data_IF_893922041252
#
_entry.id   IF_893922041252
#
_cell.length_a   1.000
_cell.length_b   1.000
_cell.length_c   1.000
_cell.angle_alpha   90.00
_cell.angle_beta   90.00
_cell.angle_gamma   90.00
#
_symmetry.space_group_name_H-M   'P 1'
#
loop_
_entity.id
_entity.type
_entity.pdbx_description
1 polymer ?
#
# COMPACT_ATOMS: atom_id res chain seq x y z
N UNK A 1 -8.24 8.61 13.41
CA UNK A 1 -7.00 8.12 12.85
C UNK A 1 -5.54 8.59 13.36
N UNK A 2 -4.33 7.34 13.99
CA UNK A 2 -3.74 7.46 14.79
C UNK A 2 -2.82 6.53 14.21
N UNK A 3 -1.08 7.06 14.05
CA UNK A 3 -0.39 6.41 13.68
C UNK A 3 1.06 6.68 14.34
N UNK A 4 1.83 5.44 14.37
CA UNK A 4 2.99 5.30 14.79
C UNK A 4 4.04 4.76 14.26
N UNK A 5 5.68 5.50 14.20
CA UNK A 5 6.23 5.53 13.26
C UNK A 5 7.76 4.73 13.89
N UNK A 6 7.22 4.51 15.26
CA UNK A 6 8.88 4.00 16.27
C UNK A 6 9.07 2.18 15.77
N UNK A 7 9.64 2.27 15.08
CA UNK A 7 10.13 1.06 14.89
C UNK A 7 9.38 0.48 13.57
N UNK A 8 8.67 0.31 13.77
CA UNK A 8 7.11 -0.61 12.59
C UNK A 8 6.15 0.42 12.46
N UNK A 9 5.59 1.05 10.86
CA UNK A 9 4.88 1.63 10.98
C UNK A 9 3.30 1.05 11.51
N UNK A 10 2.69 1.67 12.45
CA UNK A 10 1.34 0.95 12.81
C UNK A 10 0.64 2.21 12.50
N UNK A 11 -0.73 2.03 12.11
CA UNK A 11 -1.75 2.94 12.34
C UNK A 11 -3.12 2.20 12.93
N UNK A 12 -3.90 3.50 13.81
CA UNK A 12 -5.35 2.63 14.13
C UNK A 12 -6.55 3.55 13.59
N UNK A 13 -7.60 3.08 14.04
CA UNK A 13 -9.08 3.62 13.88
C UNK A 13 -9.75 3.58 15.11
N UNK A 14 -10.22 4.61 15.74
CA UNK A 14 -10.92 4.18 16.89
C UNK A 14 -12.45 3.75 16.80
N UNK A 15 -12.62 2.86 17.76
CA UNK A 15 -14.26 2.56 17.69
C UNK A 15 -15.10 2.97 17.14
N UNK A 16 -15.84 3.09 15.96
CA UNK A 16 -17.03 3.18 15.64
C UNK A 16 -17.87 1.94 16.24
N UNK A 17 -18.88 2.37 16.79
CA UNK A 17 -20.28 2.05 17.59
C UNK A 17 -20.75 0.38 17.45
N UNK A 18 -19.90 -0.31 16.70
CA UNK A 18 -20.03 -1.49 16.55
C UNK A 18 -19.04 -2.32 16.54
N UNK A 19 -17.53 -2.02 15.83
CA UNK A 19 -16.26 -3.27 15.58
C UNK A 19 -15.23 -2.92 16.08
N UNK A 20 -15.39 -1.97 17.67
CA UNK A 20 -14.35 -1.44 18.65
C UNK A 20 -13.17 -0.83 17.73
N UNK A 21 -11.63 -1.19 18.92
CA UNK A 21 -10.86 -0.04 18.64
C UNK A 21 -9.80 -0.91 17.08
N UNK A 22 -9.45 -0.40 16.24
CA UNK A 22 -8.62 -0.96 14.74
C UNK A 22 -7.24 -0.46 14.94
N UNK A 23 -6.80 -1.84 14.87
CA UNK A 23 -5.15 -1.57 14.76
C UNK A 23 -4.88 -2.35 13.42
N UNK A 24 -3.64 -1.61 13.11
CA UNK A 24 -2.87 -2.65 11.92
C UNK A 24 -1.41 -2.07 11.84
N UNK A 25 -0.06 -3.22 11.59
CA UNK A 25 1.15 -3.14 10.99
C UNK A 25 1.02 -3.16 9.83
N UNK A 26 1.34 -1.73 9.43
CA UNK A 26 1.39 -0.93 7.88
C UNK A 26 2.90 -1.05 7.62
N UNK A 27 3.81 -1.94 8.14
CA UNK A 27 5.06 -1.98 7.44
C UNK A 27 4.98 -2.50 6.23
N UNK A 28 5.91 -2.74 5.28
CA UNK A 28 6.36 -3.20 4.34
C UNK A 28 6.54 -5.08 4.63
N UNK A 29 5.02 -5.50 4.04
CA UNK A 29 5.70 -7.21 4.12
C UNK A 29 6.55 -7.93 3.36
N UNK A 30 6.57 -9.57 3.30
CA UNK A 30 6.95 -10.33 2.11
C UNK A 30 5.90 -10.59 1.29
N UNK A 31 6.66 -10.39 -0.31
CA UNK A 31 5.55 -11.30 -1.23
C UNK A 31 4.27 -11.50 -0.93
N UNK A 32 3.18 -11.88 -0.93
CA UNK A 32 2.12 -12.63 -1.12
C UNK A 32 1.60 -12.60 -2.29
N UNK A 33 1.19 -14.11 -2.34
CA UNK A 33 -0.11 -14.93 -3.77
C UNK A 33 -1.06 -14.24 -3.32
N UNK A 34 -1.87 -13.26 -3.99
CA UNK A 34 -3.22 -13.61 -3.83
C UNK A 34 -4.10 -14.34 -4.43
N UNK A 35 -3.69 -15.30 -4.97
CA UNK A 35 -4.49 -16.64 -5.02
C UNK A 35 -4.84 -17.59 -3.92
N UNK A 36 -3.44 -18.05 -3.79
CA UNK A 36 -3.17 -18.80 -2.74
C UNK A 36 -2.65 -18.97 -1.19
N UNK A 37 -2.26 -17.40 -0.58
CA UNK A 37 -2.15 -16.50 0.24
C UNK A 37 -2.82 -16.83 1.02
N UNK A 38 -1.98 -17.29 2.39
CA UNK A 38 -2.83 -17.31 4.26
C UNK A 38 -3.67 -16.17 4.24
N UNK A 39 -5.38 -16.15 4.50
CA UNK A 39 -5.61 -15.38 5.01
C UNK A 39 -5.67 -15.11 6.75
N UNK A 40 -5.64 -15.49 7.37
CA UNK A 40 -5.86 -15.82 8.65
C UNK A 40 -4.33 -14.95 9.30
N UNK A 41 -4.57 -14.20 10.30
CA UNK A 41 -3.49 -13.60 11.19
C UNK A 41 -2.74 -14.51 12.27
N UNK A 42 -1.07 -15.11 12.08
CA UNK A 42 -0.54 -15.65 12.44
C UNK A 42 -0.63 -15.50 14.17
N UNK A 43 -0.61 -16.91 14.85
CA UNK A 43 -0.02 -16.43 16.54
C UNK A 43 0.70 -15.49 16.43
N UNK A 44 1.60 -15.59 16.24
CA UNK A 44 2.96 -14.16 16.55
C UNK A 44 2.57 -12.75 15.72
N UNK A 45 1.90 -12.81 14.96
CA UNK A 45 1.59 -11.19 14.78
C UNK A 45 0.70 -10.81 15.64
N UNK A 46 -0.18 -11.56 15.64
CA UNK A 46 -1.43 -11.15 16.91
C UNK A 46 -0.88 -10.89 18.33
N UNK A 47 0.09 -11.91 18.71
CA UNK A 47 1.19 -12.26 19.61
C UNK A 47 1.76 -10.36 19.86
N UNK A 48 2.67 -9.97 18.62
CA UNK A 48 3.06 -8.58 18.60
C UNK A 48 2.45 -7.66 18.79
N UNK A 49 1.25 -7.83 18.02
CA UNK A 49 0.58 -6.61 18.02
C UNK A 49 -0.64 -6.40 19.87
N UNK A 50 -0.98 -7.64 20.42
CA UNK A 50 -1.46 -7.35 21.41
C UNK A 50 -0.34 -6.81 22.74
N UNK A 51 0.77 -7.23 22.55
CA UNK A 51 2.15 -6.82 23.42
C UNK A 51 2.37 -5.18 22.99
N UNK A 52 2.06 -4.67 21.88
CA UNK A 52 2.18 -3.48 21.14
C UNK A 52 0.60 -2.28 21.67
N UNK A 53 -0.25 -3.15 21.42
CA UNK A 53 -1.82 -2.25 22.39
C UNK A 53 -1.44 -2.56 23.59
N UNK A 54 -1.26 -3.61 24.59
CA UNK A 54 -0.99 -3.22 26.03
C UNK A 54 0.05 -1.89 26.22
N UNK A 55 1.16 -2.13 25.33
CA UNK A 55 2.21 -0.57 25.91
C UNK A 55 1.58 0.48 25.29
N UNK A 56 0.95 0.61 24.26
CA UNK A 56 0.33 2.25 23.83
C UNK A 56 -1.02 2.37 24.16
N UNK A 57 -1.89 1.70 24.97
CA UNK A 57 -3.20 1.63 25.61
C UNK A 57 -3.45 0.64 26.20
N UNK A 58 -3.19 1.02 27.48
CA UNK A 58 -2.93 -0.44 28.74
C UNK A 58 -4.68 -0.34 29.06
N UNK A 59 -5.53 0.41 28.69
CA UNK A 59 -6.60 0.42 29.29
C UNK A 59 -7.17 -0.78 28.36
N UNK A 60 -6.83 -1.08 27.08
CA UNK A 60 -6.88 -2.27 25.82
C UNK A 60 -6.26 -3.26 26.07
N UNK A 61 -5.24 -3.81 27.02
CA UNK A 61 -4.37 -4.49 27.12
C UNK A 61 -4.76 -6.20 27.51
N UNK A 62 -6.35 -6.38 27.99
CA UNK A 62 -6.94 -7.37 28.07
C UNK A 62 -8.30 -7.44 27.39
N UNK A 63 -8.39 -6.33 26.20
CA UNK A 63 -10.01 -6.09 25.58
C UNK A 63 -9.82 -7.50 24.93
N UNK A 64 -10.79 -8.11 24.75
CA UNK A 64 -11.40 -9.02 23.39
C UNK A 64 -11.03 -8.69 22.35
N UNK A 65 -10.24 -10.30 21.67
CA UNK A 65 -10.15 -10.21 19.73
C UNK A 65 -11.60 -9.87 19.29
N UNK A 66 -12.27 -8.87 18.74
CA UNK A 66 -13.42 -9.36 18.13
C UNK A 66 -13.70 -10.09 16.78
N UNK A 67 -12.37 -9.47 16.00
CA UNK A 67 -12.21 -9.73 14.50
C UNK A 67 -10.42 -9.30 14.45
N UNK A 68 -10.32 -10.47 13.28
CA UNK A 68 -8.83 -10.15 12.67
C UNK A 68 -9.60 -10.60 10.75
N UNK A 69 -8.17 -9.60 10.11
CA UNK A 69 -8.21 -9.57 8.63
C UNK A 69 -6.86 -9.93 8.40
N UNK A 70 -6.24 -10.16 7.78
CA UNK A 70 -5.37 -10.22 6.41
C UNK A 70 -5.65 -9.39 5.34
N UNK A 71 -4.92 -7.86 5.09
CA UNK A 71 -5.06 -7.60 3.61
C UNK A 71 -3.86 -7.27 2.85
N UNK A 72 -4.08 -6.92 1.95
CA UNK A 72 -3.05 -7.22 0.28
C UNK A 72 -2.85 -5.41 -0.13
N UNK A 73 -1.04 -5.65 -0.09
CA UNK A 73 -1.25 -4.07 -0.87
C UNK A 73 -0.76 -4.52 -2.33
N UNK A 74 -0.96 -3.85 -3.50
CA UNK A 74 -0.32 -4.25 -4.80
C UNK A 74 0.75 -2.59 -4.77
N UNK A 75 1.78 -3.07 -4.81
CA UNK A 75 2.83 -2.28 -4.92
C UNK A 75 3.21 -1.79 -6.40
N UNK A 76 3.48 -0.41 -6.62
CA UNK A 76 3.90 -0.16 -7.77
C UNK A 76 5.76 0.19 -7.01
N UNK A 77 6.84 -0.10 -8.46
CA UNK A 77 7.94 0.38 -7.82
C UNK A 77 8.07 1.98 -7.32
N UNK A 78 7.83 2.81 -7.97
CA UNK A 78 7.35 4.30 -7.77
C UNK A 78 6.24 4.33 -6.32
N UNK A 79 5.58 3.75 -5.97
CA UNK A 79 4.22 3.69 -5.10
C UNK A 79 3.04 4.74 -5.76
N UNK A 80 3.35 5.26 -6.79
CA UNK A 80 2.02 5.92 -7.72
C UNK A 80 1.26 4.92 -8.98
N UNK A 81 0.22 5.06 -8.42
CA UNK A 81 -1.14 4.49 -9.16
C UNK A 81 -0.38 3.99 -11.05
N UNK A 82 -1.18 3.34 -11.53
CA UNK A 82 -1.40 2.81 -12.76
C UNK A 82 -3.07 3.05 -13.38
N UNK A 83 -2.66 3.82 -14.30
CA UNK A 83 -3.74 4.42 -15.24
C UNK A 83 -3.57 4.54 -16.16
N UNK A 84 -4.20 3.29 -17.05
CA UNK A 84 -3.28 3.78 -18.74
C UNK A 84 -4.67 2.66 -19.29
N UNK A 85 -4.31 2.75 -20.93
CA UNK A 85 -5.61 1.90 -21.63
C UNK A 85 -3.81 0.86 -22.17
N UNK A 86 -5.11 -0.46 -22.18
CA UNK A 86 -3.91 -1.95 -22.73
C UNK A 86 -2.92 -1.51 -24.01
N UNK A 87 -1.91 -1.61 -24.01
CA UNK A 87 -1.16 -1.67 -25.33
C UNK A 87 -1.43 -2.36 -26.44
N UNK A 88 -2.02 -3.37 -25.95
CA UNK A 88 -2.60 -3.98 -27.56
C UNK A 88 -4.04 -4.23 -27.27
N UNK A 89 -4.87 -3.73 -26.67
CA UNK A 89 -6.25 -3.43 -26.52
C UNK A 89 -6.78 -2.55 -26.29
N UNK A 90 -7.03 -1.60 -27.85
CA UNK A 90 -7.43 -0.25 -27.08
C UNK A 90 -9.05 -0.10 -26.59
N UNK A 91 -9.79 -1.16 -26.20
CA UNK A 91 -10.94 -1.22 -25.51
C UNK A 91 -10.74 -1.48 -24.08
N UNK A 92 -9.52 -1.99 -23.59
CA UNK A 92 -9.22 -1.86 -22.58
C UNK A 92 -8.67 -1.08 -21.38
N UNK A 93 -9.03 -0.74 -20.92
CA UNK A 93 -8.54 0.28 -19.66
C UNK A 93 -7.68 -0.10 -18.43
N UNK A 94 -6.00 -0.19 -17.88
CA UNK A 94 -6.17 -0.68 -16.34
C UNK A 94 -6.37 0.62 -15.16
N UNK A 95 -6.27 0.33 -14.19
CA UNK A 95 -7.20 0.96 -13.05
C UNK A 95 -6.03 0.05 -11.97
N UNK A 96 -4.99 0.53 -11.40
CA UNK A 96 -4.41 -0.47 -9.97
C UNK A 96 -3.05 0.17 -9.40
N UNK A 97 -1.97 -0.11 -8.51
CA UNK A 97 -1.10 -0.19 -8.11
C UNK A 97 -1.77 0.64 -6.92
N UNK A 98 -2.36 0.71 -6.19
CA UNK A 98 -3.00 1.25 -5.12
C UNK A 98 -1.56 1.69 -3.80
N UNK A 99 -0.54 0.86 -3.83
CA UNK A 99 0.46 1.19 -2.89
C UNK A 99 -0.02 1.18 -1.44
N UNK A 100 -0.77 0.71 -0.82
CA UNK A 100 -1.33 0.68 0.30
C UNK A 100 -2.30 2.36 0.62
N UNK A 101 -2.16 3.15 -0.04
CA UNK A 101 -3.09 4.26 -0.13
C UNK A 101 -4.11 4.62 -1.05
N UNK A 102 -4.26 3.72 -2.27
CA UNK A 102 -5.33 4.38 -3.31
C UNK A 102 -7.00 3.68 -2.36
N UNK A 103 -6.88 3.73 -0.93
CA UNK A 103 -8.18 3.83 -1.01
C UNK A 103 -9.14 5.39 -0.65
N UNK A 104 -8.12 5.62 0.01
CA UNK A 104 -8.54 7.58 0.27
C UNK A 104 -9.16 8.33 -1.06
N UNK A 105 -8.53 7.69 -1.96
CA UNK A 105 -8.47 8.35 -4.19
C UNK A 105 -9.58 7.84 -4.63
N UNK A 106 -10.53 6.83 -4.07
CA UNK A 106 -11.05 6.19 -4.83
C UNK A 106 -11.70 6.42 -5.77
N UNK A 107 -12.69 7.88 -4.91
CA UNK A 107 -13.66 8.38 -5.60
C UNK A 107 -13.38 9.85 -6.38
N UNK A 108 -12.44 10.32 -6.35
CA UNK A 108 -11.16 11.23 -7.18
C UNK A 108 -10.97 10.50 -8.58
N UNK A 109 -10.18 8.84 -8.09
CA UNK A 109 -10.13 8.17 -9.23
C UNK A 109 -10.96 7.53 -10.23
N UNK A 110 -12.08 7.15 -9.51
CA UNK A 110 -13.22 7.03 -10.49
C UNK A 110 -13.56 7.92 -11.25
N UNK A 111 -13.45 9.28 -11.42
CA UNK A 111 -13.94 10.55 -11.92
C UNK A 111 -13.07 10.74 -13.12
N UNK A 112 -11.66 10.47 -12.52
CA UNK A 112 -10.65 10.48 -13.58
C UNK A 112 -10.74 9.49 -14.50
N UNK A 113 -10.94 8.11 -14.48
CA UNK A 113 -11.14 7.34 -15.26
C UNK A 113 -12.60 7.40 -16.11
N UNK A 114 -13.70 8.01 -15.49
CA UNK A 114 -14.77 7.74 -16.04
C UNK A 114 -14.46 8.88 -17.36
N UNK A 115 -13.68 10.28 -16.91
CA UNK A 115 -13.17 11.28 -17.85
C UNK A 115 -12.62 10.35 -19.17
N UNK A 116 -11.50 9.97 -18.83
CA UNK A 116 -10.75 9.17 -19.52
C UNK A 116 -11.40 8.39 -21.02
N UNK A 117 -12.28 7.14 -19.92
CA UNK A 117 -13.06 6.30 -20.79
C UNK A 117 -14.10 7.10 -21.92
N UNK A 118 -14.48 8.34 -21.59
CA UNK A 118 -15.82 8.57 -22.22
C UNK A 118 -15.56 9.63 -23.27
N UNK A 119 -14.06 10.16 -23.12
CA UNK A 119 -13.64 11.31 -23.78
C UNK A 119 -12.32 10.77 -24.81
N UNK A 120 -12.02 9.38 -24.53
CA UNK A 120 -10.44 8.89 -25.19
C UNK A 120 -9.64 9.87 -24.50
N UNK A 121 -9.15 10.15 -23.41
CA UNK A 121 -8.29 10.77 -23.01
C UNK A 121 -6.69 10.44 -22.62
N UNK A 122 -5.69 11.24 -22.68
CA UNK A 122 -4.52 10.52 -21.93
C UNK A 122 -4.07 10.63 -20.66
N UNK A 123 -3.97 9.45 -19.72
CA UNK A 123 -3.74 9.83 -18.93
C UNK A 123 -1.91 10.50 -18.67
N UNK A 124 -1.77 11.19 -17.10
CA UNK A 124 -0.53 11.74 -17.10
C UNK A 124 0.59 10.74 -16.80
N UNK A 125 1.68 11.23 -17.69
CA UNK A 125 2.91 10.74 -17.17
C UNK A 125 2.96 10.02 -16.38
N UNK A 126 3.41 10.54 -15.28
CA UNK A 126 3.29 9.52 -14.11
C UNK A 126 2.48 8.03 -13.40
N UNK A 127 0.69 7.79 -14.19
CA UNK A 127 0.39 7.14 -14.53
C UNK A 127 0.22 6.02 -15.32
N UNK A 128 1.13 6.48 -16.29
CA UNK A 128 1.06 5.63 -17.53
C UNK A 128 1.97 4.60 -17.09
N UNK A 129 1.85 3.59 -17.92
CA UNK A 129 2.87 1.80 -17.44
C UNK A 129 4.13 2.27 -18.34
N UNK A 130 4.01 2.98 -19.42
CA UNK A 130 5.38 3.05 -20.16
C UNK A 130 6.63 3.90 -19.31
N UNK A 131 5.73 4.29 -18.35
CA UNK A 131 6.92 4.85 -17.58
C UNK A 131 7.80 4.43 -16.49
N UNK A 132 7.83 3.22 -16.51
CA UNK A 132 8.61 1.62 -16.54
C UNK A 132 9.19 1.09 -17.46
N UNK A 133 9.29 1.45 -18.61
CA UNK A 133 10.31 0.74 -19.65
C UNK A 133 11.62 2.04 -19.28
N UNK A 134 12.42 1.26 -18.81
CA UNK A 134 13.38 1.56 -18.76
C UNK A 134 14.53 1.06 -20.31
N UNK A 135 14.53 2.18 -21.00
CA UNK A 135 15.61 2.31 -21.35
C UNK A 135 17.37 2.72 -20.45
N UNK A 136 17.91 1.89 -20.14
CA UNK A 136 19.03 1.74 -18.62
C UNK A 136 19.65 3.06 -19.31
N UNK A 137 19.64 4.46 -18.02
CA UNK A 137 21.02 5.23 -18.47
C UNK A 137 22.38 3.97 -17.37
N UNK A 138 23.39 4.31 -18.38
CA UNK A 138 24.63 3.56 -18.37
C UNK A 138 24.68 3.74 -16.80
N UNK A 139 25.88 2.58 -16.51
CA UNK A 139 26.15 2.62 -15.19
C UNK A 139 26.99 3.88 -14.64
N UNK A 140 26.77 4.51 -14.22
CA UNK A 140 27.61 5.68 -13.47
C UNK A 140 28.66 5.14 -12.70
N UNK A 141 30.29 4.95 -13.40
CA UNK A 141 31.60 4.27 -12.74
C UNK A 141 31.38 5.41 -11.43
N UNK A 142 31.72 4.67 -10.57
CA UNK A 142 32.56 5.55 -9.24
C UNK A 142 33.98 5.15 -9.41
N UNK A 143 34.27 6.73 -10.05
CA UNK A 143 35.89 7.49 -9.69
C UNK A 143 36.08 7.26 -8.04
N UNK A 144 36.30 6.19 -7.00
CA UNK A 144 36.77 6.38 -5.69
C UNK A 144 37.82 7.51 -6.02
N UNK A 145 37.39 8.53 -5.47
CA UNK A 145 38.36 9.82 -5.12
C UNK A 145 38.20 9.77 -3.72
N UNK A 146 39.33 8.97 -3.11
CA UNK A 146 40.06 9.03 -1.30
C UNK A 146 39.89 10.92 -1.37
N UNK A 147 39.57 11.38 -0.49
CA UNK A 147 39.82 12.78 0.53
C UNK A 147 40.13 12.20 1.25
N UNK A 148 41.20 13.01 2.42
CA UNK A 148 41.55 12.88 3.50
C UNK A 148 41.33 13.63 4.42
N UNK A 149 41.47 12.64 6.16
CA UNK A 149 41.49 12.85 7.13
C UNK A 149 39.88 13.38 7.88
#
# INVERSE_FOLDING_TARGET
MWADHRGKFRYGIPGSDRRGFKIADDTRGPDFDPTQGERVVSSETLREIREYVGFRFPALKNAPLVETRVCQYEQTPDSHFLLDRHPKNENVWLLGGGSGHGFKHGPALGEIMSRLILRDGTPEPIWRLDRFNKKSPAAVSEKGGALPL
#
